data_IF_214260780628
#
_entry.id   IF_214260780628
#
_cell.length_a   1.000
_cell.length_b   1.000
_cell.length_c   1.000
_cell.angle_alpha   90.00
_cell.angle_beta   90.00
_cell.angle_gamma   90.00
#
_symmetry.space_group_name_H-M   'P 1'
#
loop_
_entity.id
_entity.type
_entity.pdbx_description
1 polymer ?
#
# COMPACT_ATOMS: atom_id res chain seq x y z
N UNK A 1 -13.45 -35.93 -52.15
CA UNK A 1 -13.93 -34.73 -51.20
C UNK A 1 -13.23 -33.52 -50.51
N UNK A 2 -12.01 -32.73 -51.31
CA UNK A 2 -11.92 -31.97 -50.60
C UNK A 2 -12.56 -30.60 -50.43
N UNK A 3 -12.45 -30.38 -49.37
CA UNK A 3 -13.59 -29.11 -48.62
C UNK A 3 -12.26 -28.06 -48.71
N UNK A 4 -12.60 -26.67 -49.60
CA UNK A 4 -12.25 -25.32 -49.83
C UNK A 4 -12.38 -24.77 -48.24
N UNK A 5 -11.16 -24.31 -48.05
CA UNK A 5 -11.16 -23.46 -46.71
C UNK A 5 -11.23 -21.95 -47.56
N UNK A 6 -12.41 -21.75 -46.58
CA UNK A 6 -13.00 -20.24 -46.94
C UNK A 6 -11.65 -19.35 -46.54
N UNK A 7 -11.51 -18.08 -47.58
CA UNK A 7 -10.46 -17.13 -47.05
C UNK A 7 -11.09 -16.08 -46.10
N UNK A 8 -10.21 -16.30 -45.01
CA UNK A 8 -10.59 -15.51 -43.79
C UNK A 8 -10.27 -14.13 -44.17
N UNK A 9 -11.66 -13.14 -43.83
CA UNK A 9 -11.67 -11.95 -43.81
C UNK A 9 -10.68 -10.71 -43.49
N UNK A 10 -10.19 -10.33 -44.27
CA UNK A 10 -9.11 -9.51 -43.46
C UNK A 10 -9.39 -8.29 -42.63
N UNK A 11 -10.64 -8.36 -42.16
CA UNK A 11 -11.35 -7.33 -40.52
C UNK A 11 -11.16 -7.88 -39.40
N UNK A 12 -10.65 -9.21 -38.89
CA UNK A 12 -10.43 -9.48 -37.62
C UNK A 12 -8.90 -9.41 -37.43
N UNK A 13 -8.18 -8.36 -38.21
CA UNK A 13 -7.35 -7.71 -37.16
C UNK A 13 -7.60 -7.34 -36.00
N UNK A 14 -7.47 -7.88 -34.59
CA UNK A 14 -7.29 -7.60 -33.22
C UNK A 14 -6.65 -6.34 -33.22
N UNK A 15 -6.93 -4.68 -34.09
CA UNK A 15 -6.03 -4.09 -33.43
C UNK A 15 -5.76 -4.13 -31.89
N UNK A 16 -4.73 -4.68 -31.95
CA UNK A 16 -3.96 -4.11 -30.18
C UNK A 16 -3.99 -3.08 -29.71
N UNK A 17 -5.01 -2.10 -29.38
CA UNK A 17 -4.62 -0.75 -28.75
C UNK A 17 -3.64 -1.44 -27.69
N UNK A 18 -2.20 -1.47 -27.73
CA UNK A 18 -1.82 -0.89 -26.25
C UNK A 18 -2.24 0.17 -25.62
N UNK A 19 -3.10 0.27 -24.47
CA UNK A 19 -3.51 1.22 -23.93
C UNK A 19 -2.00 1.87 -23.55
N UNK A 20 -1.61 3.05 -23.71
CA UNK A 20 -0.57 3.58 -23.20
C UNK A 20 -1.06 4.43 -21.99
N UNK A 21 -0.72 3.00 -21.03
CA UNK A 21 -0.73 3.55 -19.98
C UNK A 21 0.16 5.07 -19.39
N UNK A 22 -0.56 6.43 -18.73
CA UNK A 22 -0.19 7.19 -18.75
C UNK A 22 0.32 6.43 -17.81
N UNK A 23 1.94 6.72 -17.41
CA UNK A 23 2.80 6.61 -16.48
C UNK A 23 2.98 7.79 -16.59
N UNK A 24 3.22 8.50 -15.09
CA UNK A 24 3.40 10.08 -14.82
C UNK A 24 4.92 9.59 -14.39
N UNK A 25 5.37 10.07 -15.95
CA UNK A 25 7.06 9.67 -16.26
C UNK A 25 7.43 10.89 -15.80
N UNK A 26 7.01 12.07 -15.33
CA UNK A 26 8.08 13.55 -15.01
C UNK A 26 8.58 13.09 -13.35
N UNK A 27 8.10 12.15 -12.45
CA UNK A 27 8.42 11.84 -11.44
C UNK A 27 9.27 10.66 -11.10
N UNK A 28 9.64 9.79 -12.51
CA UNK A 28 10.35 8.73 -12.46
C UNK A 28 11.91 9.36 -12.52
N UNK A 29 12.66 8.71 -12.23
CA UNK A 29 14.20 8.57 -12.41
C UNK A 29 14.31 7.96 -13.82
N UNK A 30 14.63 7.98 -14.94
CA UNK A 30 15.55 7.30 -15.85
C UNK A 30 16.90 6.55 -16.15
N UNK A 31 17.73 6.26 -17.35
CA UNK A 31 18.69 6.05 -17.63
C UNK A 31 19.71 7.25 -17.75
N UNK A 32 19.33 8.57 -18.12
CA UNK A 32 19.79 9.62 -18.28
C UNK A 32 20.00 10.32 -16.62
N UNK A 33 18.92 10.36 -15.96
CA UNK A 33 18.52 10.96 -14.25
C UNK A 33 19.82 10.26 -13.52
N UNK A 34 20.79 11.15 -13.12
CA UNK A 34 22.27 11.43 -11.90
C UNK A 34 21.28 10.64 -10.68
N UNK A 35 20.60 10.20 -10.35
CA UNK A 35 19.82 9.10 -9.53
C UNK A 35 19.99 7.77 -9.06
N UNK A 36 20.51 7.48 -7.95
CA UNK A 36 20.66 5.78 -8.01
C UNK A 36 18.64 5.43 -7.51
N UNK A 37 18.55 4.17 -9.00
CA UNK A 37 16.56 3.55 -8.20
C UNK A 37 16.80 2.47 -8.80
N UNK A 38 15.49 2.09 -7.94
CA UNK A 38 15.09 0.83 -8.40
C UNK A 38 13.94 0.57 -9.09
N UNK A 39 13.32 -0.31 -9.91
CA UNK A 39 12.14 -0.51 -10.78
C UNK A 39 11.65 -1.84 -10.38
N UNK A 40 10.60 -1.48 -10.00
CA UNK A 40 9.64 -2.88 -9.56
C UNK A 40 8.48 -3.06 -10.14
N UNK A 41 8.39 -3.85 -10.93
CA UNK A 41 7.56 -4.11 -12.15
C UNK A 41 6.53 -5.14 -11.34
N UNK A 42 5.13 -5.18 -12.13
CA UNK A 42 3.40 -6.23 -11.11
C UNK A 42 3.98 -7.11 -10.57
N UNK A 43 4.86 -8.34 -11.69
CA UNK A 43 5.27 -9.33 -11.68
C UNK A 43 6.22 -9.28 -10.02
N UNK A 44 7.01 -8.44 -9.95
CA UNK A 44 7.87 -8.45 -9.19
C UNK A 44 7.37 -8.21 -7.41
N UNK A 45 6.21 -7.39 -7.56
CA UNK A 45 5.60 -6.91 -6.82
C UNK A 45 4.43 -8.05 -5.78
N UNK A 46 3.47 -8.36 -7.40
CA UNK A 46 2.57 -9.55 -6.85
C UNK A 46 3.36 -11.01 -6.43
N UNK A 47 4.50 -11.96 -6.83
CA UNK A 47 5.14 -12.46 -6.40
C UNK A 47 5.62 -12.51 -4.52
N UNK A 48 6.20 -11.22 -4.17
CA UNK A 48 6.41 -10.83 -2.60
C UNK A 48 5.25 -10.32 -2.11
N UNK A 49 4.40 -10.18 -2.26
CA UNK A 49 3.55 -9.18 -1.50
C UNK A 49 2.93 -10.00 -0.66
N UNK A 50 2.43 -11.25 -0.74
CA UNK A 50 1.52 -12.35 0.12
C UNK A 50 0.73 -11.59 1.12
N UNK A 51 0.47 -10.39 1.04
CA UNK A 51 -0.64 -9.92 1.98
C UNK A 51 0.42 -8.64 2.99
N UNK A 52 1.44 -8.83 2.52
CA UNK A 52 2.28 -7.85 3.53
C UNK A 52 2.58 -6.47 2.86
N UNK A 53 2.31 -4.94 3.62
CA UNK A 53 2.59 -3.45 3.50
C UNK A 53 3.36 -3.75 2.88
N UNK A 54 3.40 -2.84 1.49
CA UNK A 54 4.66 -1.99 0.92
C UNK A 54 5.90 -1.81 1.41
N UNK A 55 6.24 -1.64 2.82
CA UNK A 55 7.48 -1.01 3.24
C UNK A 55 8.07 -3.02 3.86
N UNK A 56 7.13 -3.62 4.30
CA UNK A 56 7.80 -5.13 4.62
C UNK A 56 7.87 -5.52 3.02
N UNK A 57 7.54 -5.59 1.74
CA UNK A 57 8.00 -6.05 0.38
C UNK A 57 9.31 -5.15 -0.09
N UNK A 58 9.28 -3.56 0.16
CA UNK A 58 10.50 -3.09 0.12
C UNK A 58 11.69 -2.63 0.92
N UNK A 59 11.56 -3.41 2.26
CA UNK A 59 13.00 -4.69 2.53
C UNK A 59 13.81 -4.87 2.20
N UNK A 60 13.19 -5.78 0.89
CA UNK A 60 14.06 -6.72 0.22
C UNK A 60 14.84 -5.71 -0.89
N UNK A 61 14.88 -4.40 -0.82
CA UNK A 61 15.61 -3.25 -2.03
C UNK A 61 16.79 -2.86 -0.97
N UNK A 62 17.99 -2.80 -1.70
CA UNK A 62 19.15 -1.97 -1.52
C UNK A 62 18.61 -1.10 -0.39
N UNK A 63 19.32 -0.90 0.69
CA UNK A 63 19.68 0.38 1.54
C UNK A 63 18.23 0.83 1.96
N UNK A 64 17.15 -0.27 2.07
CA UNK A 64 16.00 -0.36 2.59
C UNK A 64 15.51 -0.30 4.28
N UNK A 65 15.57 -0.34 5.05
CA UNK A 65 15.02 -1.12 6.31
C UNK A 65 13.31 -0.53 6.85
N UNK A 66 13.05 -1.78 6.63
CA UNK A 66 11.70 -1.63 6.97
C UNK A 66 11.20 -2.34 8.87
N UNK A 67 10.54 -1.72 9.75
CA UNK A 67 9.51 -2.14 10.70
C UNK A 67 7.94 -2.27 10.67
N UNK A 68 8.30 -3.47 11.40
CA UNK A 68 6.66 -3.34 11.46
C UNK A 68 6.43 -3.89 13.01
N UNK A 69 5.25 -3.03 13.33
CA UNK A 69 5.07 -3.60 15.25
C UNK A 69 4.15 -4.36 15.52
N UNK A 70 3.06 -5.41 14.42
CA UNK A 70 2.29 -6.46 14.99
C UNK A 70 3.39 -7.95 14.99
N UNK A 71 4.44 -7.63 13.80
CA UNK A 71 5.83 -8.44 13.65
C UNK A 71 5.34 -9.57 12.50
N UNK A 72 4.67 -9.20 11.81
CA UNK A 72 4.15 -10.25 10.64
C UNK A 72 3.96 -9.37 9.25
N UNK A 73 4.59 -8.19 9.24
CA UNK A 73 4.46 -7.25 8.44
C UNK A 73 3.47 -7.17 7.67
N UNK A 74 2.26 -6.70 8.20
CA UNK A 74 1.05 -6.26 8.22
C UNK A 74 0.44 -5.44 9.67
N UNK A 75 -0.65 -4.31 9.36
CA UNK A 75 -0.48 -3.36 9.86
C UNK A 75 0.44 -2.21 9.81
N UNK A 76 1.01 -1.29 11.24
CA UNK A 76 1.50 -0.60 12.08
C UNK A 76 3.07 -0.61 11.03
N UNK A 77 3.52 -0.20 9.84
CA UNK A 77 4.64 -0.46 9.59
C UNK A 77 5.33 0.70 8.74
N UNK A 78 6.58 0.90 9.39
CA UNK A 78 7.26 2.24 8.45
C UNK A 78 8.54 1.83 7.93
N UNK A 79 9.17 2.57 7.01
CA UNK A 79 10.12 2.86 6.87
C UNK A 79 11.28 3.75 6.98
N UNK A 80 12.74 3.21 5.96
CA UNK A 80 13.96 3.86 6.13
C UNK A 80 14.80 3.76 4.98
N UNK A 81 14.87 5.10 4.27
CA UNK A 81 15.96 4.76 3.35
C UNK A 81 17.33 5.31 3.41
N UNK A 82 18.29 4.84 3.22
CA UNK A 82 19.45 5.01 3.47
C UNK A 82 19.71 6.10 5.10
N UNK A 83 19.09 5.10 6.02
CA UNK A 83 19.19 5.87 7.37
C UNK A 83 18.11 6.79 7.55
N UNK A 84 17.83 8.01 6.94
CA UNK A 84 16.51 8.52 6.67
C UNK A 84 15.28 7.73 7.20
N UNK A 85 14.68 8.96 7.93
CA UNK A 85 12.94 8.57 8.40
C UNK A 85 12.18 8.87 7.13
N UNK A 86 10.86 8.35 7.70
CA UNK A 86 9.65 8.42 7.09
C UNK A 86 9.30 10.06 6.10
N UNK A 87 10.22 11.18 7.31
CA UNK A 87 9.46 12.02 7.03
C UNK A 87 10.46 12.87 5.76
N UNK A 88 11.13 12.44 5.34
CA UNK A 88 12.38 12.30 4.38
C UNK A 88 12.15 11.90 3.24
N UNK A 89 11.01 10.99 3.06
CA UNK A 89 10.47 10.04 1.79
C UNK A 89 9.45 11.02 1.41
N UNK A 90 8.95 10.62 0.39
CA UNK A 90 8.14 11.73 -0.68
C UNK A 90 7.70 10.11 -1.48
N UNK A 91 6.78 9.92 -1.04
CA UNK A 91 5.47 8.81 -1.69
C UNK A 91 4.35 8.97 -2.76
N UNK A 92 4.22 8.75 -3.57
CA UNK A 92 3.42 9.40 -4.72
C UNK A 92 2.60 8.02 -5.39
N UNK A 93 1.27 8.05 -5.46
CA UNK A 93 0.58 6.85 -6.27
C UNK A 93 -0.08 7.73 -7.69
N UNK A 94 0.56 7.31 -8.55
CA UNK A 94 0.09 8.32 -9.88
C UNK A 94 0.57 9.78 -10.23
N UNK A 95 1.38 10.24 -9.64
CA UNK A 95 1.89 11.53 -9.24
C UNK A 95 1.45 12.34 -8.39
N UNK A 96 0.74 11.68 -7.33
CA UNK A 96 -0.20 12.51 -6.21
C UNK A 96 0.46 12.00 -4.89
N UNK A 97 0.84 13.19 -4.02
CA UNK A 97 1.75 12.68 -3.23
C UNK A 97 0.80 11.57 -2.20
N UNK A 98 1.09 10.76 -1.18
CA UNK A 98 0.53 10.39 0.10
C UNK A 98 0.75 10.86 0.78
N UNK A 99 2.59 11.47 1.30
CA UNK A 99 2.83 11.65 2.82
C UNK A 99 1.01 13.12 3.20
N UNK A 100 1.35 12.68 4.40
CA UNK A 100 0.11 13.47 5.24
C UNK A 100 0.60 14.86 5.11
N UNK A 101 0.13 15.41 5.13
CA UNK A 101 0.55 17.27 5.42
C UNK A 101 1.04 17.35 6.12
N UNK A 102 0.43 17.35 7.13
CA UNK A 102 0.64 18.11 8.77
C UNK A 102 2.41 17.14 9.30
N UNK A 103 2.16 15.62 9.21
CA UNK A 103 3.37 14.94 9.44
C UNK A 103 4.50 14.66 9.02
N UNK A 104 3.99 15.24 7.10
CA UNK A 104 5.36 14.92 6.52
C UNK A 104 5.62 13.42 6.11
N UNK A 105 4.75 12.42 6.42
CA UNK A 105 4.77 11.01 6.44
C UNK A 105 3.56 10.16 6.35
N UNK A 106 3.94 8.63 5.23
CA UNK A 106 2.93 8.26 4.62
C UNK A 106 2.52 7.40 5.74
N UNK A 107 1.46 6.72 6.44
CA UNK A 107 1.37 5.98 7.39
C UNK A 107 0.53 4.63 6.34
N UNK A 108 1.03 3.82 6.66
CA UNK A 108 1.22 2.82 5.29
C UNK A 108 -0.02 1.60 5.92
N UNK A 109 -0.50 1.84 7.03
CA UNK A 109 -1.55 1.25 7.16
C UNK A 109 -3.23 1.97 7.23
N UNK A 110 -3.31 3.36 6.52
CA UNK A 110 -3.94 4.24 6.39
C UNK A 110 -4.98 3.46 4.56
N UNK A 111 -3.77 2.86 3.99
CA UNK A 111 -4.23 2.40 2.74
C UNK A 111 -4.09 0.57 2.91
N UNK A 112 -4.74 0.13 3.53
CA UNK A 112 -4.35 -1.36 3.54
C UNK A 112 -4.67 -1.66 2.18
N UNK A 113 -3.93 -3.28 1.81
CA UNK A 113 -3.71 -4.07 1.01
C UNK A 113 -3.29 -3.06 -0.39
N UNK A 114 -2.90 -2.05 -0.47
CA UNK A 114 -2.86 -1.16 -1.30
C UNK A 114 -1.93 -1.75 -2.66
N UNK A 115 -0.97 -2.58 -2.20
CA UNK A 115 0.17 -3.72 -3.05
C UNK A 115 -0.40 -4.00 -4.38
N UNK A 116 -1.60 -4.60 -3.42
CA UNK A 116 -2.01 -5.64 -4.42
C UNK A 116 -3.12 -4.88 -5.96
N UNK A 117 -3.05 -3.63 -5.84
CA UNK A 117 -3.58 -2.60 -6.92
C UNK A 117 -2.49 -1.59 -7.36
N UNK A 118 -1.30 -2.11 -7.15
CA UNK A 118 -0.22 -1.14 -7.62
C UNK A 118 0.27 -1.94 -8.54
N UNK A 119 0.90 -1.26 -9.91
CA UNK A 119 0.81 -1.89 -11.60
C UNK A 119 2.52 -1.78 -11.43
N UNK A 120 3.63 -0.74 -11.04
CA UNK A 120 4.91 -0.57 -11.05
C UNK A 120 4.61 0.86 -10.21
N UNK A 121 6.35 0.11 -9.49
CA UNK A 121 7.07 0.85 -8.00
C UNK A 121 8.60 1.80 -8.92
N UNK A 122 8.76 2.69 -8.51
CA UNK A 122 10.06 2.97 -8.58
C UNK A 122 10.61 3.48 -6.78
N UNK A 123 11.89 3.04 -6.66
CA UNK A 123 12.55 3.67 -5.55
C UNK A 123 13.61 4.46 -5.97
N UNK A 124 13.83 5.80 -5.74
CA UNK A 124 14.58 6.72 -5.89
C UNK A 124 15.56 7.20 -4.61
N UNK A 125 16.62 7.11 -4.66
CA UNK A 125 17.61 7.05 -3.73
C UNK A 125 18.37 8.22 -3.21
N UNK A 126 18.11 8.98 -2.18
CA UNK A 126 18.59 10.52 -2.19
C UNK A 126 17.90 11.65 -2.55
N UNK A 127 18.48 12.73 -2.68
CA UNK A 127 17.81 13.91 -2.85
C UNK A 127 17.54 13.53 -4.48
N UNK A 128 16.19 13.63 -5.18
CA UNK A 128 15.59 12.87 -6.92
C UNK A 128 15.73 14.17 -7.34
N UNK A 129 15.31 14.06 -8.52
CA UNK A 129 14.42 15.20 -9.19
C UNK A 129 13.42 16.18 -8.26
N UNK A 130 13.38 17.86 -8.78
CA UNK A 130 12.58 18.30 -7.99
C UNK A 130 11.20 18.19 -7.67
N UNK A 131 10.42 17.56 -9.26
CA UNK A 131 9.22 17.46 -9.11
C UNK A 131 8.70 15.90 -8.23
N UNK A 132 9.44 15.60 -7.43
CA UNK A 132 8.87 14.46 -6.64
C UNK A 132 8.47 15.02 -5.10
N UNK A 133 8.35 16.46 -5.50
CA UNK A 133 7.94 17.26 -4.16
C UNK A 133 8.72 17.68 -2.93
N UNK A 134 8.28 18.30 -2.07
CA UNK A 134 9.07 18.98 -0.89
C UNK A 134 9.64 17.65 0.32
N UNK A 135 10.60 17.95 1.07
CA UNK A 135 10.74 16.52 1.69
C UNK A 135 11.48 15.49 1.17
N UNK A 136 11.76 15.25 -0.39
CA UNK A 136 12.41 13.80 -1.00
C UNK A 136 13.92 13.97 -0.57
N UNK A 137 14.28 14.89 0.24
CA UNK A 137 15.83 14.82 -0.03
C UNK A 137 16.08 13.60 0.52
N UNK A 138 15.75 12.59 1.25
CA UNK A 138 16.03 11.21 1.94
C UNK A 138 15.76 10.13 0.72
N UNK A 139 14.75 10.20 -0.46
CA UNK A 139 14.92 9.78 -1.45
C UNK A 139 13.15 9.33 -1.90
N UNK A 140 12.48 9.29 -2.49
CA UNK A 140 11.14 9.02 -3.05
C UNK A 140 10.84 7.26 -3.80
N UNK A 141 9.62 6.60 -3.17
CA UNK A 141 8.88 6.00 -3.66
C UNK A 141 7.06 6.53 -4.80
N UNK A 142 7.87 5.96 -6.13
CA UNK A 142 6.95 6.90 -6.74
C UNK A 142 5.95 5.41 -7.39
N UNK A 143 4.59 5.09 -7.26
CA UNK A 143 3.71 4.54 -7.45
C UNK A 143 2.74 4.64 -8.79
N UNK A 144 2.54 3.65 -9.50
CA UNK A 144 1.34 3.89 -10.78
C UNK A 144 0.42 2.54 -10.35
N UNK A 145 -0.84 2.53 -10.12
CA UNK A 145 -1.93 1.69 -10.27
C UNK A 145 -1.98 0.32 -11.08
N UNK A 146 -1.84 -0.76 -10.72
CA UNK A 146 -2.29 -1.33 -11.95
C UNK A 146 -2.93 -1.14 -13.25
N UNK A 147 -2.75 -1.25 -14.76
CA UNK A 147 -3.14 -0.69 -15.73
C UNK A 147 -4.48 -1.48 -15.55
N UNK A 148 -5.23 -0.49 -16.46
CA UNK A 148 -7.16 -1.28 -16.53
C UNK A 148 -6.78 -2.49 -17.59
N UNK A 149 -7.46 -3.22 -17.27
CA UNK A 149 -7.77 -5.11 -18.08
C UNK A 149 -8.42 -4.44 -19.14
N UNK A 150 -8.44 -5.22 -20.59
CA UNK A 150 -8.71 -4.89 -21.68
C UNK A 150 -9.76 -6.32 -22.10
N UNK A 151 -9.41 -7.02 -21.21
CA UNK A 151 -10.11 -8.49 -21.36
C UNK A 151 -11.18 -8.53 -20.13
N UNK A 152 -12.31 -9.25 -20.43
CA UNK A 152 -12.99 -9.89 -19.03
C UNK A 152 -12.78 -10.87 -18.24
N UNK A 153 -12.88 -10.72 -16.78
CA UNK A 153 -11.93 -11.52 -16.00
C UNK A 153 -11.93 -11.38 -15.11
N UNK A 154 -11.61 -12.37 -13.98
CA UNK A 154 -11.78 -12.03 -12.50
C UNK A 154 -10.66 -12.77 -12.08
N UNK A 155 -11.01 -12.93 -10.52
CA UNK A 155 -9.97 -13.77 -9.44
C UNK A 155 -10.81 -13.49 -8.10
N UNK A 156 -10.19 -14.56 -7.63
CA UNK A 156 -10.66 -14.83 -6.15
C UNK A 156 -9.25 -15.64 -5.45
N UNK A 157 -8.94 -14.83 -4.69
CA UNK A 157 -7.65 -15.10 -3.88
C UNK A 157 -7.83 -15.29 -2.38
N UNK A 158 -7.35 -16.71 -1.85
CA UNK A 158 -7.75 -16.92 -0.68
C UNK A 158 -6.04 -17.25 0.10
N UNK A 159 -5.85 -16.97 1.21
CA UNK A 159 -4.67 -17.14 1.56
C UNK A 159 -5.12 -17.22 2.97
N UNK A 160 -3.83 -18.14 3.77
CA UNK A 160 -4.48 -18.72 5.37
C UNK A 160 -2.71 -18.88 5.83
N UNK A 161 -1.96 -18.43 7.22
CA UNK A 161 -0.72 -17.84 7.62
C UNK A 161 -0.36 -18.30 9.24
N UNK A 162 0.47 -18.42 9.26
CA UNK A 162 0.89 -18.32 10.72
C UNK A 162 0.19 -16.91 11.67
N UNK A 163 -0.30 -17.10 12.75
CA UNK A 163 -1.31 -15.82 13.92
C UNK A 163 -2.49 -15.73 13.53
N UNK A 164 -3.26 -16.60 12.74
CA UNK A 164 -4.27 -17.11 12.18
C UNK A 164 -4.91 -15.43 11.18
N UNK A 165 -3.58 -15.57 10.73
CA UNK A 165 -3.48 -14.44 9.47
C UNK A 165 -4.33 -15.01 8.43
N UNK A 166 -5.33 -14.45 7.89
CA UNK A 166 -6.08 -14.78 6.89
C UNK A 166 -6.88 -13.67 5.47
N UNK A 167 -6.02 -14.08 4.37
CA UNK A 167 -6.75 -12.44 3.22
C UNK A 167 -7.83 -13.70 2.68
N UNK A 168 -8.78 -12.47 2.18
CA UNK A 168 -9.78 -12.75 0.82
C UNK A 168 -9.57 -11.21 0.28
N UNK A 169 -9.30 -11.73 -1.20
CA UNK A 169 -9.69 -10.56 -1.87
C UNK A 169 -10.39 -11.17 -3.22
N UNK A 170 -11.01 -10.43 -3.83
CA UNK A 170 -12.04 -10.71 -5.15
C UNK A 170 -11.73 -9.31 -6.21
N UNK A 171 -11.24 -9.70 -7.28
CA UNK A 171 -11.25 -8.73 -8.26
C UNK A 171 -11.80 -9.28 -9.53
N UNK A 172 -12.55 -8.02 -10.36
CA UNK A 172 -13.18 -7.97 -11.41
C UNK A 172 -13.14 -7.41 -12.14
N UNK A 173 -12.91 -7.50 -13.62
CA UNK A 173 -12.64 -6.44 -14.60
C UNK A 173 -13.96 -6.81 -16.06
N UNK A 174 -14.53 -5.75 -16.17
CA UNK A 174 -15.10 -5.65 -17.34
C UNK A 174 -14.40 -5.85 -18.76
N UNK A 175 -13.28 -5.58 -18.80
CA UNK A 175 -13.07 -5.61 -19.86
C UNK A 175 -13.03 -4.42 -20.68
N UNK A 176 -12.21 -4.34 -22.16
CA UNK A 176 -13.18 -2.93 -22.94
C UNK A 176 -14.19 -3.11 -23.66
N UNK A 177 -15.36 -2.43 -23.15
CA UNK A 177 -16.28 -2.52 -23.51
C UNK A 177 -16.56 -1.38 -24.80
N UNK A 178 -17.61 -1.94 -25.86
CA UNK A 178 -18.01 -0.67 -26.86
C UNK A 178 -16.48 -0.26 -27.10
N UNK A 179 -14.95 -1.00 -27.17
CA UNK A 179 -14.02 -0.33 -27.75
C UNK A 179 -13.57 1.08 -26.93
N UNK A 180 -13.90 1.30 -26.03
CA UNK A 180 -13.66 2.56 -25.50
C UNK A 180 -13.81 2.87 -23.71
N UNK A 181 -14.85 1.81 -23.04
CA UNK A 181 -14.74 1.45 -21.47
C UNK A 181 -14.22 0.43 -21.16
N UNK A 182 -13.53 0.50 -20.00
CA UNK A 182 -13.38 -0.46 -18.86
C UNK A 182 -13.68 0.06 -17.48
N UNK A 183 -14.09 -0.77 -16.71
CA UNK A 183 -14.09 -1.14 -15.50
C UNK A 183 -13.55 -1.93 -14.12
N UNK A 184 -12.45 -1.53 -13.39
CA UNK A 184 -11.96 -2.63 -12.67
C UNK A 184 -12.25 -2.51 -11.00
N UNK A 185 -12.22 -3.70 -10.58
CA UNK A 185 -13.07 -3.40 -9.04
C UNK A 185 -12.80 -4.67 -8.19
N UNK A 186 -11.55 -4.16 -6.87
CA UNK A 186 -10.96 -5.29 -5.87
C UNK A 186 -11.79 -4.81 -4.72
N UNK A 187 -11.61 -6.06 -3.93
CA UNK A 187 -12.13 -5.75 -2.56
C UNK A 187 -11.29 -6.88 -1.79
N UNK A 188 -10.96 -6.96 -0.78
CA UNK A 188 -10.10 -6.96 0.05
C UNK A 188 -10.35 -6.84 2.12
N UNK A 189 -10.87 -8.21 2.23
CA UNK A 189 -10.81 -8.34 3.61
C UNK A 189 -8.87 -9.39 4.49
N UNK A 190 -8.53 -8.04 5.18
CA UNK A 190 -7.07 -9.21 5.85
C UNK A 190 -7.17 -8.74 7.20
N UNK A 191 -6.98 -10.11 8.07
CA UNK A 191 -6.57 -9.72 9.80
C UNK A 191 -5.75 -10.67 10.16
N UNK A 192 -5.38 -10.89 11.48
CA UNK A 192 -4.21 -11.64 11.71
C UNK A 192 -4.18 -11.30 13.56
N UNK A 193 -4.18 -12.49 14.24
CA UNK A 193 -3.81 -11.75 15.57
C UNK A 193 -2.74 -11.23 15.77
N UNK A 194 -1.12 -11.04 14.80
CA UNK A 194 -0.05 -10.99 15.09
C UNK A 194 1.10 -11.79 16.25
N UNK A 195 2.51 -11.55 15.61
CA UNK A 195 3.85 -11.91 16.02
C UNK A 195 3.47 -11.90 17.88
N UNK A 196 3.42 -10.28 17.72
CA UNK A 196 3.15 -9.42 19.03
C UNK A 196 2.34 -9.83 19.58
N UNK A 197 2.44 -10.23 21.31
CA UNK A 197 0.99 -10.18 21.85
C UNK A 197 -0.27 -8.90 21.73
N UNK A 198 -1.75 -9.03 21.68
CA UNK A 198 -2.40 -8.00 21.64
C UNK A 198 -1.86 -6.84 20.26
N UNK A 199 -1.01 -7.47 18.81
CA UNK A 199 -0.22 -6.72 17.78
C UNK A 199 -1.46 -7.13 16.63
N UNK A 200 -2.76 -7.47 16.99
CA UNK A 200 -3.73 -7.81 16.57
C UNK A 200 -4.17 -6.95 14.87
N UNK A 201 -4.72 -7.10 14.00
CA UNK A 201 -4.88 -6.04 12.90
C UNK A 201 -6.06 -6.94 12.14
N UNK A 202 -7.01 -5.92 11.69
CA UNK A 202 -8.30 -6.32 10.67
C UNK A 202 -8.76 -4.88 9.63
N UNK A 203 -8.12 -5.49 8.54
CA UNK A 203 -8.03 -4.27 7.20
C UNK A 203 -9.01 -5.18 6.53
N UNK A 204 -9.78 -3.66 5.91
CA UNK A 204 -11.00 -4.32 4.57
C UNK A 204 -10.45 -3.25 3.50
N UNK A 205 -10.13 -3.41 2.66
CA UNK A 205 -9.95 -2.72 1.78
C UNK A 205 -10.41 -2.62 0.47
N UNK A 206 -11.06 -0.91 -0.88
CA UNK A 206 -11.61 -1.41 -1.97
C UNK A 206 -10.58 -0.64 -2.74
N UNK A 207 -10.65 -1.21 -4.31
CA UNK A 207 -9.84 -0.44 -5.20
C UNK A 207 -10.89 -0.64 -6.49
N UNK A 208 -11.40 0.80 -6.91
CA UNK A 208 -12.06 0.45 -8.47
C UNK A 208 -11.31 1.66 -8.97
N UNK A 209 -11.36 1.25 -10.35
CA UNK A 209 -10.72 1.70 -11.58
C UNK A 209 -11.72 1.58 -12.92
N UNK A 210 -11.57 2.84 -13.20
CA UNK A 210 -12.91 3.23 -14.44
C UNK A 210 -12.21 4.31 -15.68
N UNK A 211 -11.79 3.77 -16.97
CA UNK A 211 -11.16 4.15 -18.11
C UNK A 211 -12.24 4.67 -19.17
N UNK A 212 -11.98 5.60 -19.89
CA UNK A 212 -12.51 5.68 -21.09
C UNK A 212 -11.53 6.08 -21.98
N UNK A 213 -11.31 5.48 -23.31
CA UNK A 213 -10.13 5.86 -24.42
C UNK A 213 -10.84 6.20 -25.70
N UNK A 214 -10.25 7.45 -25.97
CA UNK A 214 -10.72 7.58 -27.44
C UNK A 214 -9.40 7.98 -28.25
N UNK A 215 -8.33 7.50 -29.26
CA UNK A 215 -7.54 7.76 -30.04
C UNK A 215 -6.71 8.78 -29.13
N UNK A 216 -6.88 9.70 -29.03
CA UNK A 216 -6.53 10.54 -28.45
C UNK A 216 -6.84 11.33 -26.83
N UNK A 217 -7.48 10.62 -26.41
CA UNK A 217 -8.63 11.01 -25.08
C UNK A 217 -8.33 9.82 -23.88
N UNK A 218 -7.68 10.11 -23.03
CA UNK A 218 -7.61 8.87 -21.78
C UNK A 218 -8.12 9.56 -20.88
N UNK A 219 -9.64 9.25 -20.18
CA UNK A 219 -9.92 9.52 -19.30
C UNK A 219 -9.60 8.43 -17.48
N UNK A 220 -9.38 8.57 -16.56
CA UNK A 220 -8.92 7.53 -16.10
C UNK A 220 -9.53 8.18 -14.30
N UNK A 221 -10.48 7.58 -14.00
CA UNK A 221 -11.11 7.27 -12.40
C UNK A 221 -10.31 6.47 -11.89
N UNK A 222 -9.83 6.84 -10.92
CA UNK A 222 -9.31 5.82 -9.90
C UNK A 222 -9.86 5.81 -8.18
N UNK A 223 -10.42 5.35 -8.06
CA UNK A 223 -11.06 5.20 -6.09
C UNK A 223 -10.49 4.19 -5.19
N UNK A 224 -9.74 4.61 -4.22
CA UNK A 224 -8.90 3.26 -3.14
C UNK A 224 -9.16 3.71 -2.41
N UNK A 225 -9.11 3.25 -1.10
CA UNK A 225 -9.20 2.98 0.04
C UNK A 225 -9.52 2.13 1.03
N UNK A 226 -9.90 2.33 2.15
CA UNK A 226 -10.06 1.36 3.49
C UNK A 226 -10.38 1.80 5.10
N UNK A 227 -10.75 0.48 5.05
CA UNK A 227 -11.24 0.62 7.40
C UNK A 227 -9.68 0.11 7.53
N UNK A 228 -8.90 0.17 8.61
CA UNK A 228 -7.84 -0.14 9.41
C UNK A 228 -8.37 -0.32 10.77
N UNK A 229 -8.46 -1.47 11.28
CA UNK A 229 -8.18 -1.22 13.09
C UNK A 229 -7.20 -2.18 13.23
N UNK A 230 -6.04 -1.57 14.03
CA UNK A 230 -4.65 -2.36 14.26
C UNK A 230 -4.75 -1.89 15.71
N UNK A 231 -4.47 -2.92 16.60
CA UNK A 231 -4.09 -2.73 17.86
C UNK A 231 -2.44 -2.24 18.01
N UNK A 232 -2.82 -1.31 19.26
CA UNK A 232 -1.37 -0.49 19.56
C UNK A 232 -0.18 -1.77 20.49
N UNK A 233 0.94 -1.68 19.09
CA UNK A 233 1.83 -2.52 19.40
C UNK A 233 3.22 -1.70 19.65
N UNK A 234 3.30 -0.55 19.26
CA UNK A 234 4.33 0.52 18.62
C UNK A 234 5.49 0.63 20.15
N UNK A 235 5.22 0.52 21.38
CA UNK A 235 6.20 0.66 21.94
C UNK A 235 7.30 0.56 22.22
N UNK A 236 7.59 -0.91 21.64
CA UNK A 236 8.78 -1.69 21.58
C UNK A 236 8.97 -2.41 22.67
N UNK A 237 9.95 -3.59 22.63
CA UNK A 237 10.53 -3.50 24.35
C UNK A 237 12.13 -4.20 24.17
N UNK A 238 12.47 -3.50 25.25
CA UNK A 238 13.83 -3.31 25.06
C UNK A 238 14.45 -5.18 25.60
N UNK A 239 15.63 -5.44 25.43
CA UNK A 239 16.16 -7.01 25.12
C UNK A 239 15.98 -7.66 26.34
N UNK A 240 15.83 -6.62 27.34
CA UNK A 240 15.50 -7.66 29.11
C UNK A 240 14.29 -7.72 29.22
N UNK A 241 13.33 -7.08 28.85
CA UNK A 241 12.22 -7.46 28.95
C UNK A 241 11.54 -9.10 27.62
N UNK A 242 11.89 -8.17 26.38
CA UNK A 242 12.05 -9.62 25.79
C UNK A 242 12.72 -10.93 26.04
N UNK A 243 13.74 -10.93 27.23
CA UNK A 243 13.93 -12.15 27.59
C UNK A 243 13.01 -12.69 29.14
N UNK A 244 12.95 -11.65 29.24
CA UNK A 244 12.30 -12.02 30.50
C UNK A 244 10.46 -12.31 31.12
N UNK A 245 9.94 -11.05 30.18
CA UNK A 245 8.78 -11.49 29.97
C UNK A 245 8.23 -11.88 28.29
N UNK A 246 9.42 -12.84 27.60
CA UNK A 246 8.64 -13.43 26.56
C UNK A 246 8.93 -12.32 25.23
N UNK A 247 9.55 -13.21 24.05
CA UNK A 247 9.72 -12.29 22.59
C UNK A 247 8.70 -11.43 21.88
N UNK A 248 7.37 -11.97 22.54
CA UNK A 248 5.95 -11.12 22.14
C UNK A 248 5.87 -10.40 22.59
N UNK A 249 6.56 -10.04 24.06
CA UNK A 249 5.84 -9.13 25.01
C UNK A 249 5.82 -7.64 24.35
N UNK A 250 4.37 -7.14 24.56
CA UNK A 250 3.70 -5.55 24.35
C UNK A 250 3.49 -5.19 25.39
N UNK A 251 3.55 -3.67 25.99
CA UNK A 251 4.03 -3.18 27.49
C UNK A 251 2.39 -2.07 26.40
N UNK A 252 2.14 -2.13 25.49
CA UNK A 252 0.98 -1.24 25.67
C UNK A 252 -0.17 -1.91 26.22
N UNK A 253 -1.58 -0.85 26.76
CA UNK A 253 -2.70 -1.05 27.69
C UNK A 253 -2.09 -1.81 28.92
N UNK A 254 -1.01 -1.55 29.11
CA UNK A 254 -0.76 -1.79 30.44
C UNK A 254 -1.08 -0.73 31.74
N UNK A 255 -1.80 -0.95 32.86
CA UNK A 255 -2.06 -0.32 33.77
C UNK A 255 -1.93 -1.23 34.91
N UNK A 256 -1.96 -0.22 36.36
CA UNK A 256 -1.65 -0.72 37.81
C UNK A 256 -2.42 -0.45 39.02
N UNK A 257 -3.40 0.16 38.35
CA UNK A 257 -4.88 0.87 39.60
C UNK A 257 -5.68 0.05 39.63
N UNK A 258 -5.64 -1.36 40.15
CA UNK A 258 -7.06 -2.34 40.46
C UNK A 258 -5.98 -3.45 41.47
N UNK A 259 -6.79 -4.00 42.25
CA UNK A 259 -6.74 -4.78 43.22
C UNK A 259 -6.37 -6.01 43.17
N UNK A 260 -6.65 -6.37 41.64
CA UNK A 260 -7.12 -8.16 41.39
C UNK A 260 -6.06 -7.75 39.55
N UNK A 261 -4.50 -7.98 39.75
CA UNK A 261 -3.77 -8.21 38.89
C UNK A 261 -3.68 -9.43 38.63
N UNK A 262 -3.77 -9.11 37.24
CA UNK A 262 -3.76 -10.68 36.13
C UNK A 262 -2.06 -10.95 35.63
N UNK A 263 -1.59 -10.42 35.97
CA UNK A 263 0.22 -10.45 34.66
C UNK A 263 0.94 -10.24 35.81
N UNK A 264 2.46 -10.39 35.88
CA UNK A 264 3.65 -10.22 36.27
C UNK A 264 4.10 -9.71 35.12
N UNK A 265 4.89 -8.86 35.18
CA UNK A 265 6.29 -8.08 34.12
C UNK A 265 7.15 -7.95 34.94
N UNK A 266 8.20 -7.94 33.88
CA UNK A 266 9.57 -7.24 34.27
C UNK A 266 9.94 -5.86 33.39
N UNK A 267 9.90 -4.49 34.21
CA UNK A 267 9.61 -3.25 33.80
C UNK A 267 11.33 -3.26 34.12
N UNK A 268 11.72 -2.87 32.99
CA UNK A 268 13.07 -2.22 32.42
C UNK A 268 13.86 -0.78 33.16
N UNK A 269 12.51 0.03 32.99
CA UNK A 269 12.60 1.23 33.64
C UNK A 269 13.16 1.21 35.04
N UNK A 270 12.10 0.38 36.18
CA UNK A 270 12.20 0.56 37.42
C UNK A 270 13.50 -0.79 37.91
N UNK A 271 13.89 -2.01 36.65
CA UNK A 271 14.50 -3.00 37.35
C UNK A 271 13.70 -4.09 38.21
N UNK A 272 12.23 -4.15 38.38
CA UNK A 272 11.96 -5.34 38.91
C UNK A 272 10.72 -5.43 38.05
N UNK A 273 10.54 -6.64 39.39
CA UNK A 273 9.09 -7.68 38.64
C UNK A 273 7.78 -6.31 39.57
N UNK A 274 6.96 -5.93 38.19
CA UNK A 274 5.94 -5.85 38.52
C UNK A 274 4.41 -6.35 38.31
N UNK A 275 3.21 -6.27 39.14
CA UNK A 275 2.56 -6.66 39.27
C UNK A 275 1.09 -5.38 38.15
N UNK A 276 0.51 -6.14 37.02
CA UNK A 276 -0.02 -5.71 36.28
C UNK A 276 -1.09 -6.20 35.43
N UNK A 277 -2.33 -5.38 35.07
CA UNK A 277 -3.03 -5.22 34.05
C UNK A 277 -3.01 -4.95 32.98
N UNK A 278 -3.84 -5.59 31.60
CA UNK A 278 -3.62 -5.03 30.33
C UNK A 278 -5.54 -4.53 29.85
N UNK A 279 -5.11 -3.92 29.23
CA UNK A 279 -6.42 -3.52 28.42
C UNK A 279 -5.95 -3.87 27.24
N UNK A 280 -6.99 -4.69 26.74
CA UNK A 280 -6.68 -5.48 25.48
C UNK A 280 -6.94 -4.37 23.94
N UNK A 281 -8.26 -3.61 24.45
CA UNK A 281 -8.83 -2.64 23.38
C UNK A 281 -8.07 -1.59 22.83
N UNK A 282 -6.56 -1.40 23.03
CA UNK A 282 -5.84 -0.59 22.62
C UNK A 282 -5.90 -0.78 21.48
N UNK A 283 -6.58 0.35 20.17
CA UNK A 283 -6.52 0.46 18.86
C UNK A 283 -6.41 1.62 18.05
N UNK A 284 -5.71 1.49 17.31
CA UNK A 284 -5.87 2.73 16.09
C UNK A 284 -7.34 2.78 15.02
N UNK A 285 -7.97 3.13 15.06
CA UNK A 285 -9.10 2.75 14.06
C UNK A 285 -9.11 3.73 12.69
N UNK A 286 -8.71 3.71 11.78
CA UNK A 286 -8.72 4.92 10.76
C UNK A 286 -9.80 4.08 9.01
N UNK A 287 -10.13 5.04 8.47
CA UNK A 287 -10.91 5.02 7.22
C UNK A 287 -10.28 6.55 6.57
N UNK A 288 -9.45 5.38 5.32
CA UNK A 288 -9.28 6.09 4.09
C UNK A 288 -10.01 6.36 2.93
N UNK A 289 -10.44 7.26 2.33
CA UNK A 289 -10.55 6.96 0.72
C UNK A 289 -9.83 8.50 -0.45
N UNK A 290 -9.37 7.70 -1.02
CA UNK A 290 -8.47 8.39 -2.19
C UNK A 290 -9.05 8.34 -3.09
N UNK A 291 -9.39 9.65 -4.13
CA UNK A 291 -10.15 9.42 -5.33
C UNK A 291 -8.89 10.36 -6.42
N UNK A 292 -8.87 10.12 -7.17
CA UNK A 292 -8.18 10.76 -8.60
C UNK A 292 -8.90 10.33 -9.18
N UNK A 293 -8.68 11.65 -10.45
CA UNK A 293 -9.69 11.94 -11.65
C UNK A 293 -8.21 11.91 -13.06
N UNK A 294 -7.65 11.29 -13.40
CA UNK A 294 -6.96 11.49 -14.68
C UNK A 294 -7.04 11.72 -15.67
N UNK A 295 -6.66 12.67 -16.76
CA UNK A 295 -6.66 12.86 -17.81
C UNK A 295 -5.82 12.92 -18.60
N UNK A 296 -5.43 12.54 -19.60
CA UNK A 296 -4.37 12.95 -21.02
C UNK A 296 -5.39 12.93 -22.00
N UNK A 297 -5.09 14.24 -23.10
CA UNK A 297 -5.38 14.21 -23.87
C UNK A 297 -3.99 14.89 -24.85
N UNK A 298 -4.24 14.21 -25.87
CA UNK A 298 -3.26 13.96 -27.52
C UNK A 298 -3.51 15.41 -27.91
N UNK A 299 -2.82 16.82 -27.91
CA UNK A 299 -3.30 18.16 -28.75
C UNK A 299 -2.83 18.25 -30.01
N UNK A 300 -2.70 17.41 -30.73
CA UNK A 300 -1.75 17.15 -32.02
C UNK A 300 -1.07 16.35 -32.06
N UNK A 301 0.00 16.54 -33.09
CA UNK A 301 1.12 16.02 -32.78
C UNK A 301 2.22 15.98 -32.37
N UNK A 302 1.96 17.14 -31.36
CA UNK A 302 3.52 17.94 -30.52
C UNK A 302 3.37 18.11 -29.32
N UNK A 303 1.64 18.24 -29.05
CA UNK A 303 1.10 18.65 -27.52
C UNK A 303 0.57 17.21 -26.84
N UNK A 304 0.91 16.67 -25.54
CA UNK A 304 0.13 16.03 -24.24
C UNK A 304 0.03 16.73 -23.55
N UNK A 305 -1.39 17.19 -23.10
CA UNK A 305 -2.04 17.64 -22.16
C UNK A 305 -2.13 16.16 -20.84
N UNK A 306 -1.46 16.82 -19.62
CA UNK A 306 -1.61 15.37 -18.22
C UNK A 306 -2.00 16.38 -17.00
N UNK A 307 -3.28 16.14 -16.74
CA UNK A 307 -3.88 16.71 -15.77
C UNK A 307 -4.56 15.79 -14.81
N UNK A 308 -4.40 15.97 -13.56
CA UNK A 308 -4.75 14.91 -12.07
C UNK A 308 -5.41 15.74 -11.30
N UNK A 309 -6.55 15.61 -10.79
CA UNK A 309 -7.67 16.45 -10.12
C UNK A 309 -7.48 15.02 -8.75
N UNK A 310 -7.37 15.49 -7.17
CA UNK A 310 -7.38 14.57 -6.41
C UNK A 310 -7.93 14.89 -5.33
N UNK A 311 -8.43 14.03 -4.40
CA UNK A 311 -9.50 14.18 -3.26
C UNK A 311 -8.79 13.14 -2.54
N UNK A 312 -8.88 13.29 -0.95
CA UNK A 312 -8.84 12.33 -0.22
C UNK A 312 -9.32 13.02 1.03
N UNK A 313 -10.58 11.46 1.71
CA UNK A 313 -10.75 11.71 3.27
C UNK A 313 -10.36 11.37 3.63
N UNK A 314 -10.28 11.43 5.15
CA UNK A 314 -9.43 10.58 6.08
C UNK A 314 -10.27 10.66 7.55
N UNK A 315 -10.62 9.73 8.11
CA UNK A 315 -11.51 9.77 9.75
C UNK A 315 -10.85 8.86 10.47
N UNK A 316 -10.51 9.16 11.44
CA UNK A 316 -9.50 7.84 12.25
C UNK A 316 -10.24 8.50 13.98
N UNK A 317 -9.58 7.47 15.09
CA UNK A 317 -9.54 7.55 16.21
C UNK A 317 -9.06 6.57 16.87
N UNK A 318 -7.84 7.11 17.86
CA UNK A 318 -7.55 6.13 18.50
C UNK A 318 -8.44 5.28 20.08
N UNK A 319 -7.94 4.48 20.61
CA UNK A 319 -8.46 3.75 22.09
C UNK A 319 -7.15 3.77 22.85
N UNK A 320 -7.02 4.47 24.13
CA UNK A 320 -6.17 3.63 24.62
C UNK A 320 -6.78 3.74 26.37
N UNK A 321 -6.42 2.80 26.97
CA UNK A 321 -6.52 3.27 28.78
C UNK A 321 -6.34 4.72 28.99
N UNK A 322 -6.64 4.94 29.90
CA UNK A 322 -6.89 6.22 30.79
C UNK A 322 -6.89 6.23 31.91
N UNK A 323 -6.07 6.35 33.20
CA UNK A 323 -5.85 6.42 34.31
C UNK A 323 -7.01 7.89 34.78
#
# INVERSE_FOLDING_TARGET
>A
ITAAASPARPEDSVRMYRLQEIEVTATRASGSTPVAYTDLSHKVIARNSYGFDIPSVLALTPSMIATNETGIGIGGTSMRLRGTDATRLNVTINGVSMNNPDSHSMYWYDTPDLISSVGTMQIQRGAGISTNGTGAFGGAVNMSTAPLETEFGGDVSLSYGSYNTNKQAVHVSSGLMGGHWTVDARLTRLSSDGYIRRGGTSLTSYMFQGGYYNGNTMLKLVSFGGKAKTNLSYNGATRDEMRLNGRRYNSSGMYSTSDAYSHRIWNSEDGEWQQVNFYDDETDNYLQINNQLILSQRLGDRWTLNATAFYTYGYGYYKQYKD
#
